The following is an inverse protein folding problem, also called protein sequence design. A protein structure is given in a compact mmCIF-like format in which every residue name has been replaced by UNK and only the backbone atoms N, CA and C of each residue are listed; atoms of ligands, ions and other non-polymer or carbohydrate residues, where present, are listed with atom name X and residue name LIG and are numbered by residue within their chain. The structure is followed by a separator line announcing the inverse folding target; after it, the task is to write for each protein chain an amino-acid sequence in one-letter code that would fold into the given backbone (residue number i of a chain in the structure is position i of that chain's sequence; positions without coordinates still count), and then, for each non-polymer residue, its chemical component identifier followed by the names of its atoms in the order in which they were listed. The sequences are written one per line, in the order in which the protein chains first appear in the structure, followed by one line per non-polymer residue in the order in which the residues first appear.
data_IF_839101160119
#
_entry.id   IF_839101160119
#
_cell.length_a   1.000
_cell.length_b   1.000
_cell.length_c   1.000
_cell.angle_alpha   90.00
_cell.angle_beta   90.00
_cell.angle_gamma   90.00
#
_symmetry.space_group_name_H-M   'P 1'
#
loop_
_entity.id
_entity.type
_entity.pdbx_description
1 polymer ?
#
# COMPACT_ATOMS: atom_id res chain seq x y z
N UNK A 1 -38.36 -42.29 43.69
CA UNK A 1 -39.30 -41.43 42.10
C UNK A 1 -38.81 -40.76 41.41
N UNK A 2 -38.11 -40.53 40.87
CA UNK A 2 -37.65 -40.76 39.41
C UNK A 2 -37.60 -38.89 38.98
N UNK A 3 -36.54 -38.55 38.78
CA UNK A 3 -35.52 -39.25 37.26
C UNK A 3 -36.24 -38.03 36.22
N UNK A 4 -34.80 -36.98 35.61
CA UNK A 4 -34.31 -37.04 34.45
C UNK A 4 -33.20 -35.60 34.78
N UNK A 5 -32.62 -35.75 34.29
CA UNK A 5 -31.43 -35.70 33.38
C UNK A 5 -31.06 -34.87 32.59
N UNK A 6 -29.94 -34.25 32.97
CA UNK A 6 -29.34 -33.42 31.37
C UNK A 6 -29.44 -34.19 30.61
N UNK A 7 -29.23 -33.63 29.75
CA UNK A 7 -28.06 -33.13 28.66
C UNK A 7 -27.71 -31.67 28.21
N UNK A 8 -26.60 -31.68 28.41
CA UNK A 8 -25.65 -31.53 27.45
C UNK A 8 -25.15 -29.94 26.71
N UNK A 9 -24.11 -29.35 27.53
CA UNK A 9 -23.12 -28.21 27.01
C UNK A 9 -22.76 -28.73 25.37
N UNK A 10 -23.49 -28.54 24.46
CA UNK A 10 -23.00 -28.39 22.97
C UNK A 10 -22.74 -27.64 22.06
N UNK A 11 -22.66 -26.25 22.85
CA UNK A 11 -22.75 -25.14 21.53
C UNK A 11 -21.40 -24.38 21.81
N UNK A 12 -20.18 -24.50 22.27
CA UNK A 12 -18.95 -24.24 22.67
C UNK A 12 -18.40 -24.63 21.06
N UNK A 13 -18.28 -25.65 20.69
CA UNK A 13 -17.23 -26.30 19.77
C UNK A 13 -17.38 -26.19 17.93
N UNK A 14 -18.55 -25.67 17.86
CA UNK A 14 -18.65 -25.40 15.98
C UNK A 14 -17.81 -24.19 15.73
N UNK A 15 -17.39 -23.39 16.35
CA UNK A 15 -17.32 -21.85 16.29
C UNK A 15 -15.38 -22.04 15.83
N UNK A 16 -14.64 -22.92 16.63
CA UNK A 16 -13.55 -23.11 16.48
C UNK A 16 -12.98 -23.60 15.14
N UNK A 17 -13.47 -24.54 15.04
CA UNK A 17 -13.09 -25.32 13.90
C UNK A 17 -13.31 -24.50 12.31
N UNK A 18 -13.93 -24.05 12.27
CA UNK A 18 -14.49 -23.07 10.90
C UNK A 18 -13.44 -21.43 11.20
N UNK A 19 -13.42 -21.44 12.86
CA UNK A 19 -12.69 -19.89 12.38
C UNK A 19 -11.37 -20.09 12.05
N UNK A 20 -10.43 -21.76 12.34
CA UNK A 20 -9.17 -22.30 12.30
C UNK A 20 -9.16 -22.66 10.90
N UNK A 21 -10.01 -23.50 10.52
CA UNK A 21 -10.12 -23.27 8.80
C UNK A 21 -9.90 -21.95 7.62
N UNK A 22 -10.79 -20.87 8.13
CA UNK A 22 -11.01 -19.71 7.50
C UNK A 22 -9.75 -18.85 7.78
N UNK A 23 -8.77 -18.74 8.62
CA UNK A 23 -8.59 -18.04 9.07
C UNK A 23 -7.09 -18.53 8.53
N UNK A 24 -6.56 -20.13 8.47
CA UNK A 24 -5.16 -20.94 7.46
C UNK A 24 -6.06 -20.46 6.38
N UNK A 25 -7.01 -20.64 5.74
CA UNK A 25 -7.47 -20.81 4.11
C UNK A 25 -7.22 -18.72 3.59
N UNK A 26 -6.88 -17.77 5.01
CA UNK A 26 -6.36 -16.56 4.44
C UNK A 26 -5.45 -16.37 4.79
N UNK A 27 -4.54 -16.78 5.91
CA UNK A 27 -3.30 -16.79 6.18
C UNK A 27 -2.18 -17.03 5.52
N UNK A 28 -2.39 -18.43 4.96
CA UNK A 28 -1.79 -18.75 4.28
C UNK A 28 -1.06 -18.30 2.82
N UNK A 29 -2.17 -17.61 1.97
CA UNK A 29 -1.87 -16.64 0.74
C UNK A 29 -1.15 -15.29 1.10
N UNK A 30 -1.65 -14.92 2.81
CA UNK A 30 -1.09 -13.37 2.94
C UNK A 30 0.27 -13.82 3.17
N UNK A 31 0.68 -14.84 3.76
CA UNK A 31 2.12 -14.82 4.15
C UNK A 31 3.14 -15.23 2.93
N UNK A 32 2.39 -15.85 2.03
CA UNK A 32 2.94 -15.64 0.74
C UNK A 32 3.23 -14.41 -0.11
N UNK A 33 2.03 -13.74 0.09
CA UNK A 33 2.26 -12.26 -0.54
C UNK A 33 3.56 -11.39 0.10
N UNK A 34 3.50 -11.44 1.77
CA UNK A 34 4.60 -10.99 2.34
C UNK A 34 6.12 -11.13 2.01
N UNK A 35 5.91 -12.66 1.69
CA UNK A 35 7.32 -13.56 1.54
C UNK A 35 8.05 -13.32 0.01
N UNK A 36 7.02 -12.76 -0.56
CA UNK A 36 7.13 -12.76 -2.11
C UNK A 36 7.30 -11.52 -2.58
N UNK A 37 6.90 -10.03 -1.88
CA UNK A 37 7.08 -9.00 -1.80
C UNK A 37 8.76 -8.33 -0.51
N UNK A 38 8.92 -9.23 -0.12
CA UNK A 38 10.03 -8.99 0.55
C UNK A 38 11.15 -9.58 -0.33
N UNK A 39 11.15 -10.62 -0.82
CA UNK A 39 11.80 -11.18 -1.89
C UNK A 39 12.07 -10.27 -3.05
N UNK A 40 11.44 -9.39 -3.59
CA UNK A 40 11.54 -8.78 -4.17
C UNK A 40 11.60 -7.10 -4.06
N UNK A 41 11.85 -6.90 -2.54
CA UNK A 41 12.90 -6.18 -2.09
C UNK A 41 14.23 -6.09 -1.83
N UNK A 42 14.61 -7.50 -1.55
CA UNK A 42 16.09 -7.99 -1.91
C UNK A 42 16.44 -8.13 -3.02
N UNK A 43 15.92 -8.67 -4.22
CA UNK A 43 16.26 -8.49 -5.61
C UNK A 43 16.84 -7.01 -6.09
N UNK A 44 15.52 -5.95 -5.65
CA UNK A 44 15.55 -4.79 -6.18
C UNK A 44 17.48 -4.19 -5.92
N UNK A 45 17.51 -4.66 -4.30
CA UNK A 45 18.77 -4.07 -3.59
C UNK A 45 20.16 -4.95 -3.78
N UNK A 46 19.70 -6.27 -4.35
CA UNK A 46 20.93 -6.68 -5.13
C UNK A 46 21.11 -6.23 -6.25
N UNK A 47 20.06 -6.32 -6.93
CA UNK A 47 20.29 -5.63 -8.37
C UNK A 47 20.86 -3.86 -8.42
N UNK A 48 20.53 -3.27 -7.45
CA UNK A 48 21.15 -2.38 -7.15
C UNK A 48 22.54 -1.62 -7.00
N UNK A 49 22.81 -3.15 -5.91
CA UNK A 49 24.22 -3.42 -5.68
C UNK A 49 24.97 -3.88 -6.70
N UNK A 50 24.46 -4.70 -7.63
CA UNK A 50 25.89 -4.84 -8.42
C UNK A 50 26.08 -3.82 -9.41
N UNK A 51 24.31 -3.07 -9.85
CA UNK A 51 25.11 -2.24 -10.86
C UNK A 51 25.31 -0.57 -10.29
N UNK A 52 25.36 -0.10 -9.04
CA UNK A 52 25.49 1.18 -8.54
C UNK A 52 26.57 1.15 -7.88
N UNK A 53 26.54 -0.14 -6.93
CA UNK A 53 28.05 -0.73 -5.76
C UNK A 53 27.75 0.16 -4.33
N UNK A 54 28.73 0.70 -3.45
CA UNK A 54 28.12 1.03 -2.49
C UNK A 54 27.64 2.20 -2.31
N UNK A 55 27.67 2.91 -3.20
CA UNK A 55 27.60 4.57 -3.46
C UNK A 55 26.14 4.36 -3.74
N UNK A 56 25.90 3.68 -4.73
CA UNK A 56 24.08 3.46 -4.96
C UNK A 56 23.23 2.91 -3.64
N UNK A 57 23.87 1.95 -3.13
CA UNK A 57 23.09 1.48 -1.87
C UNK A 57 23.06 2.17 -0.73
N UNK A 58 23.84 3.22 -0.27
CA UNK A 58 24.35 4.22 0.57
C UNK A 58 22.81 5.27 0.08
N UNK A 59 22.63 5.64 -1.21
CA UNK A 59 21.89 6.66 -1.64
C UNK A 59 20.13 6.57 -1.36
N UNK A 60 20.39 5.22 -1.63
CA UNK A 60 18.77 4.39 -1.41
C UNK A 60 18.64 5.03 -0.16
N UNK A 61 19.28 4.20 0.91
CA UNK A 61 19.23 4.27 2.44
C UNK A 61 18.95 5.48 2.64
N UNK A 62 19.76 6.45 2.54
CA UNK A 62 19.46 8.04 2.89
C UNK A 62 17.94 8.19 1.94
N UNK A 63 17.12 7.53 1.19
CA UNK A 63 15.84 8.45 0.58
C UNK A 63 14.97 7.63 1.11
N UNK A 64 15.09 6.53 2.18
CA UNK A 64 14.55 5.17 2.76
C UNK A 64 12.78 6.73 3.57
N UNK A 65 13.57 7.26 3.67
CA UNK A 65 12.77 7.93 5.02
C UNK A 65 12.25 8.89 4.50
N UNK A 66 12.35 9.58 3.18
CA UNK A 66 10.82 10.18 2.32
C UNK A 66 10.59 9.60 1.89
N UNK A 67 11.09 8.37 1.02
CA UNK A 67 9.61 7.27 0.86
C UNK A 67 8.53 6.78 2.02
N UNK A 68 9.36 6.18 2.96
CA UNK A 68 8.14 6.02 3.90
C UNK A 68 7.36 7.63 4.60
N UNK A 69 7.75 8.52 4.28
CA UNK A 69 6.73 9.46 4.47
C UNK A 69 5.64 9.22 3.49
N UNK A 70 6.21 9.19 2.26
CA UNK A 70 5.42 9.93 0.64
C UNK A 70 4.30 8.32 0.63
N UNK A 71 5.11 7.23 1.14
CA UNK A 71 4.38 6.05 1.36
C UNK A 71 2.85 6.34 2.07
N UNK A 72 3.27 6.29 3.37
CA UNK A 72 2.77 6.85 4.26
C UNK A 72 1.22 7.28 4.42
N UNK A 73 1.38 8.56 3.31
CA UNK A 73 0.18 9.66 2.87
C UNK A 73 -0.41 8.59 1.55
N UNK A 74 0.11 8.20 0.68
CA UNK A 74 -0.04 7.25 -0.41
C UNK A 74 -1.73 6.20 0.37
N UNK A 75 -0.93 5.17 1.28
CA UNK A 75 -1.89 4.68 1.96
C UNK A 75 -3.09 5.38 2.99
N UNK A 76 -2.45 6.01 3.25
CA UNK A 76 -3.36 7.14 4.43
C UNK A 76 -4.88 7.33 3.59
N UNK A 77 -4.50 8.26 2.33
CA UNK A 77 -5.38 8.60 1.99
C UNK A 77 -5.81 7.88 0.83
N UNK A 78 -5.40 6.39 0.46
CA UNK A 78 -6.43 5.30 -0.45
C UNK A 78 -7.09 4.55 0.78
N UNK A 79 -6.42 3.98 1.91
CA UNK A 79 -7.13 3.23 2.79
C UNK A 79 -8.18 3.90 3.64
N UNK A 80 -8.10 5.42 3.86
CA UNK A 80 -9.05 6.04 4.25
C UNK A 80 -10.58 6.54 3.44
N UNK A 81 -9.93 7.14 2.34
CA UNK A 81 -10.53 7.13 0.87
C UNK A 81 -11.65 5.81 1.03
N UNK A 82 -11.13 4.41 0.83
CA UNK A 82 -11.76 3.46 0.33
C UNK A 82 -12.63 3.52 1.88
N UNK A 83 -12.24 3.25 2.89
CA UNK A 83 -13.12 2.56 4.43
C UNK A 83 -14.39 3.54 3.76
N UNK A 84 -14.14 5.05 4.21
CA UNK A 84 -15.33 5.68 3.47
C UNK A 84 -16.48 5.45 2.26
N UNK A 85 -15.70 5.00 1.43
CA UNK A 85 -16.42 4.73 0.39
C UNK A 85 -17.27 2.84 0.88
N UNK A 86 -16.47 2.82 0.92
CA UNK A 86 -16.90 1.00 1.32
C UNK A 86 -18.54 1.24 2.86
N UNK A 87 -18.50 2.80 3.44
CA UNK A 87 -19.55 2.80 4.36
C UNK A 87 -20.54 3.18 3.54
N UNK A 88 -20.39 4.52 2.93
CA UNK A 88 -21.50 4.53 2.06
C UNK A 88 -22.54 3.57 0.98
N UNK A 89 -21.39 3.00 0.65
CA UNK A 89 -21.76 1.83 -0.38
C UNK A 89 -22.97 0.74 0.64
N UNK A 90 -22.36 0.38 1.41
CA UNK A 90 -23.19 -0.20 2.80
C UNK A 90 -24.24 0.31 2.99
N UNK A 91 -24.32 1.72 3.09
CA UNK A 91 -25.77 2.31 3.40
C UNK A 91 -26.84 2.44 2.32
N UNK A 92 -26.40 2.19 0.90
CA UNK A 92 -27.18 2.02 -0.14
C UNK A 92 -27.04 3.34 -0.82
N UNK A 93 -26.34 4.56 -0.55
CA UNK A 93 -26.11 5.68 -1.06
C UNK A 93 -24.78 5.90 -2.30
N UNK A 94 -25.45 4.78 -3.32
CA UNK A 94 -24.33 5.12 -4.21
C UNK A 94 -23.86 6.71 -4.98
N UNK A 95 -25.17 7.54 -5.22
CA UNK A 95 -24.44 8.45 -6.05
C UNK A 95 -23.53 9.23 -4.76
N UNK A 96 -23.45 9.19 -3.38
CA UNK A 96 -22.62 9.55 -2.24
C UNK A 96 -21.42 8.97 -2.35
N UNK A 97 -21.60 8.29 -2.27
CA UNK A 97 -19.95 7.24 -2.65
C UNK A 97 -19.23 7.28 -3.98
N UNK A 98 -20.16 7.09 -5.16
CA UNK A 98 -19.38 7.68 -6.14
C UNK A 98 -18.82 9.47 -6.12
N UNK A 99 -19.43 10.27 -5.66
CA UNK A 99 -18.83 11.69 -5.47
C UNK A 99 -17.77 11.45 -4.87
N UNK A 100 -17.65 11.15 -3.29
CA UNK A 100 -16.93 11.06 -2.27
C UNK A 100 -15.58 10.21 -3.25
N UNK A 101 -15.86 8.88 -4.04
CA UNK A 101 -14.47 8.60 -4.86
C UNK A 101 -13.84 9.65 -5.69
N UNK A 102 -14.74 10.07 -6.29
CA UNK A 102 -14.36 11.20 -7.38
C UNK A 102 -13.30 12.15 -6.37
N UNK A 103 -13.79 12.86 -5.05
CA UNK A 103 -13.50 13.89 -4.35
C UNK A 103 -12.21 13.18 -3.82
N UNK A 104 -11.88 12.03 -3.30
CA UNK A 104 -11.05 11.12 -2.87
C UNK A 104 -9.08 10.83 -3.84
N UNK A 105 -9.88 11.17 -5.15
CA UNK A 105 -9.19 10.58 -6.65
C UNK A 105 -9.09 12.54 -6.35
N UNK A 106 -9.47 13.32 -6.67
CA UNK A 106 -8.95 15.14 -6.81
C UNK A 106 -8.22 15.37 -5.78
N UNK A 107 -8.24 14.76 -4.51
CA UNK A 107 -7.52 15.12 -3.54
C UNK A 107 -6.14 14.33 -3.90
N UNK A 108 -6.10 13.28 -3.74
CA UNK A 108 -4.87 12.68 -3.97
C UNK A 108 -4.19 12.73 -5.53
N UNK A 109 -5.00 13.41 -6.36
CA UNK A 109 -4.16 13.89 -7.51
C UNK A 109 -3.68 15.12 -7.16
N UNK A 110 -4.26 16.30 -6.26
CA UNK A 110 -3.60 17.77 -5.90
C UNK A 110 -2.59 17.61 -4.66
N UNK A 111 -2.66 16.51 -3.81
CA UNK A 111 -1.92 16.09 -2.53
C UNK A 111 -0.45 15.95 -3.53
N UNK A 112 -0.66 15.10 -4.23
CA UNK A 112 0.57 14.08 -5.05
C UNK A 112 1.34 14.94 -5.94
N UNK A 113 0.57 16.13 -6.52
CA UNK A 113 1.17 17.11 -7.60
C UNK A 113 2.14 17.78 -6.84
N UNK A 114 1.23 18.89 -5.66
CA UNK A 114 1.83 19.48 -4.88
C UNK A 114 2.64 18.63 -4.14
N UNK A 115 3.15 17.67 -3.63
CA UNK A 115 4.55 16.82 -2.78
C UNK A 115 5.47 16.95 -4.00
N UNK A 116 5.16 16.35 -4.70
CA UNK A 116 6.17 16.46 -6.33
C UNK A 116 6.85 17.31 -6.31
N UNK A 117 6.38 18.81 -6.66
CA UNK A 117 6.73 20.15 -6.73
C UNK A 117 7.20 20.52 -5.86
N UNK A 118 6.38 20.40 -4.43
CA UNK A 118 8.03 21.17 -2.90
C UNK A 118 8.47 20.37 -3.29
N UNK A 119 8.46 18.94 -3.50
CA UNK A 119 9.72 18.06 -3.04
C UNK A 119 11.15 18.66 -4.49
N UNK A 120 10.32 18.80 -5.66
CA UNK A 120 11.70 19.21 -6.86
C UNK A 120 12.02 20.68 -6.69
N UNK A 121 10.88 21.59 -6.00
CA UNK A 121 11.77 23.08 -5.30
C UNK A 121 12.69 22.93 -3.85
N UNK A 122 11.95 22.26 -3.36
CA UNK A 122 13.21 21.87 -1.75
C UNK A 122 14.01 20.92 -2.15
N UNK A 123 14.24 20.58 -3.28
CA UNK A 123 15.51 18.95 -3.18
C UNK A 123 16.94 19.60 -2.79
N UNK A 124 17.40 20.77 -2.78
CA UNK A 124 18.99 20.67 -2.37
C UNK A 124 18.47 20.76 -0.73
N UNK A 125 17.53 21.64 0.32
CA UNK A 125 17.62 21.34 1.41
C UNK A 125 17.23 20.19 2.00
N UNK A 126 16.57 19.18 1.16
CA UNK A 126 16.13 18.08 1.50
C UNK A 126 17.44 17.36 1.60
N UNK A 127 18.53 17.11 0.71
CA UNK A 127 19.68 16.88 0.43
C UNK A 127 20.11 17.05 1.91
N UNK A 128 20.16 18.33 2.08
CA UNK A 128 21.37 18.52 3.03
C UNK A 128 20.31 17.59 4.54
N UNK A 129 19.46 17.59 4.54
CA UNK A 129 18.36 17.24 5.84
C UNK A 129 18.67 15.27 5.89
N UNK A 130 18.63 14.96 4.65
CA UNK A 130 19.61 13.67 4.58
C UNK A 130 20.59 13.44 5.21
N UNK A 131 21.58 14.33 5.09
CA UNK A 131 22.83 14.53 5.64
C UNK A 131 24.08 14.21 4.38
N UNK A 132 23.53 14.68 2.95
CA UNK A 132 24.07 14.53 2.01
C UNK A 132 24.32 15.91 1.62
N UNK A 133 25.77 16.37 1.29
CA UNK A 133 26.77 17.72 1.01
C UNK A 133 26.80 17.84 -0.44
N UNK A 134 27.05 19.11 -1.01
CA UNK A 134 27.47 18.87 -2.73
C UNK A 134 29.37 18.69 -2.23
N UNK A 135 29.66 18.57 -1.46
CA UNK A 135 31.25 17.76 -1.14
C UNK A 135 31.52 16.78 -1.04
N UNK A 136 30.11 15.83 -0.91
CA UNK A 136 30.19 14.18 -0.91
C UNK A 136 30.21 13.97 -2.37
N UNK A 137 29.89 14.67 -3.32
CA UNK A 137 30.73 14.19 -4.64
C UNK A 137 29.56 13.20 -5.17
N UNK A 138 30.30 11.81 -5.57
CA UNK A 138 29.15 10.91 -6.19
C UNK A 138 27.83 10.70 -5.48
N UNK A 139 28.33 10.62 -4.33
CA UNK A 139 27.16 10.20 -3.04
C UNK A 139 25.98 11.16 -3.17
N UNK A 140 25.78 12.35 -3.66
CA UNK A 140 25.36 13.71 -3.50
C UNK A 140 24.78 13.59 -5.14
N UNK A 141 25.58 13.04 -6.14
CA UNK A 141 24.85 13.04 -7.13
C UNK A 141 23.93 11.93 -7.34
N UNK A 142 24.53 10.69 -7.00
CA UNK A 142 23.43 9.40 -7.30
C UNK A 142 22.28 9.48 -5.81
N UNK A 143 22.25 10.54 -4.79
CA UNK A 143 21.12 10.89 -4.16
C UNK A 143 19.91 11.41 -4.50
N UNK A 144 20.58 12.64 -5.47
CA UNK A 144 19.82 13.75 -6.23
C UNK A 144 19.18 13.56 -7.35
N UNK A 145 19.52 12.39 -7.73
CA UNK A 145 18.81 11.52 -9.38
C UNK A 145 18.33 10.44 -8.59
N UNK A 146 18.13 9.70 -8.03
CA UNK A 146 17.14 8.77 -7.24
C UNK A 146 16.01 9.81 -6.68
N UNK A 147 16.25 11.03 -5.71
CA UNK A 147 15.14 11.71 -4.93
C UNK A 147 14.32 12.27 -6.04
N UNK A 148 14.92 12.45 -7.33
CA UNK A 148 14.02 13.44 -8.04
C UNK A 148 13.59 12.59 -9.10
N UNK A 149 13.89 11.38 -10.04
CA UNK A 149 13.16 10.15 -9.87
C UNK A 149 12.26 9.80 -9.42
N UNK A 150 11.82 9.01 -7.77
CA UNK A 150 10.77 9.32 -6.61
C UNK A 150 10.16 10.22 -6.71
N UNK A 151 10.34 11.22 -6.75
CA UNK A 151 9.72 12.67 -6.61
C UNK A 151 8.44 13.08 -7.82
N UNK A 152 9.49 12.38 -9.25
CA UNK A 152 8.89 12.20 -10.77
C UNK A 152 7.78 11.54 -10.65
N UNK A 153 7.69 9.85 -10.03
CA UNK A 153 7.16 8.99 -9.81
C UNK A 153 6.07 8.96 -8.90
N UNK A 154 5.90 10.01 -7.88
CA UNK A 154 4.84 9.73 -6.92
C UNK A 154 3.54 10.57 -7.06
N UNK A 155 3.35 11.39 -8.28
CA UNK A 155 2.21 11.42 -8.83
C UNK A 155 1.39 9.85 -9.72
N UNK A 156 2.62 9.47 -10.14
CA UNK A 156 2.12 8.35 -10.63
C UNK A 156 1.69 7.09 -9.90
N UNK A 157 2.04 7.15 -9.08
CA UNK A 157 2.44 6.20 -7.61
C UNK A 157 1.11 6.09 -6.90
N UNK A 158 0.73 7.47 -6.41
CA UNK A 158 -0.53 8.15 -6.11
C UNK A 158 -1.64 7.61 -6.84
N UNK A 159 -2.00 8.12 -8.21
CA UNK A 159 -2.82 7.68 -8.81
C UNK A 159 -2.99 6.05 -8.93
N UNK A 160 -1.93 5.11 -9.12
CA UNK A 160 -1.69 4.15 -9.18
C UNK A 160 -2.29 3.32 -7.32
N UNK A 161 -1.87 3.67 -6.28
CA UNK A 161 -2.85 3.40 -5.24
C UNK A 161 -4.10 3.43 -4.74
N UNK A 162 -4.64 4.82 -5.13
CA UNK A 162 -6.12 5.06 -5.12
C UNK A 162 -6.98 4.44 -5.90
N UNK A 163 -6.57 4.14 -7.19
CA UNK A 163 -7.08 3.41 -8.23
C UNK A 163 -7.41 1.83 -7.87
N UNK A 164 -6.08 1.06 -7.72
CA UNK A 164 -6.24 -0.02 -7.12
C UNK A 164 -6.63 -0.15 -5.74
N UNK A 165 -7.06 0.74 -4.85
CA UNK A 165 -7.74 0.69 -3.78
C UNK A 165 -9.53 0.18 -4.24
N UNK A 166 -9.72 1.25 -4.87
CA UNK A 166 -11.49 1.55 -5.47
C UNK A 166 -11.64 -0.03 -5.99
N UNK A 167 -10.67 -0.23 -7.26
CA UNK A 167 -10.66 -1.33 -7.65
C UNK A 167 -11.13 -2.46 -6.89
N UNK A 168 -10.13 -2.53 -5.67
CA UNK A 168 -10.45 -3.81 -4.58
C UNK A 168 -11.67 -3.73 -3.89
N UNK A 169 -12.05 -2.60 -3.63
CA UNK A 169 -13.62 -1.85 -2.95
C UNK A 169 -15.02 -2.14 -3.71
N UNK A 170 -14.77 -1.86 -5.07
CA UNK A 170 -15.81 -1.97 -6.27
C UNK A 170 -16.09 -3.44 -6.05
N UNK A 171 -16.12 -4.50 -5.30
CA UNK A 171 -16.60 -5.46 -5.29
C UNK A 171 -16.80 -6.29 -6.59
N UNK A 172 -16.05 -6.04 -7.63
CA UNK A 172 -16.01 -7.35 -8.87
C UNK A 172 -15.42 -8.96 -8.53
N UNK A 173 -14.85 -8.88 -7.04
CA UNK A 173 -14.80 -10.65 -6.65
C UNK A 173 -16.00 -11.29 -6.63
N UNK A 174 -17.57 -10.80 -7.59
CA UNK A 174 -18.34 -11.81 -7.67
C UNK A 174 -18.73 -11.60 -8.85
N UNK A 175 -17.98 -11.11 -10.22
CA UNK A 175 -17.65 -10.99 -11.98
C UNK A 175 -16.62 -11.68 -12.55
N UNK A 176 -15.42 -11.90 -11.78
CA UNK A 176 -14.15 -12.35 -12.15
C UNK A 176 -14.24 -13.80 -11.63
N UNK A 177 -15.25 -14.11 -10.36
CA UNK A 177 -15.16 -15.33 -10.26
C UNK A 177 -16.24 -16.54 -11.58
N UNK A 178 -17.03 -15.39 -12.42
CA UNK A 178 -18.07 -16.32 -12.94
C UNK A 178 -17.42 -16.04 -14.77
N UNK A 179 -16.27 -15.25 -14.54
CA UNK A 179 -15.27 -14.96 -15.94
C UNK A 179 -14.76 -15.99 -16.22
N UNK A 180 -13.99 -16.35 -15.29
CA UNK A 180 -12.76 -17.22 -15.34
C UNK A 180 -13.26 -18.89 -15.62
N UNK A 181 -14.81 -19.11 -15.64
CA UNK A 181 -15.30 -20.47 -15.66
C UNK A 181 -16.02 -20.09 -16.78
N UNK A 182 -16.22 -19.09 -17.75
CA UNK A 182 -16.80 -18.65 -19.23
C UNK A 182 -16.17 -18.52 -20.20
N UNK A 183 -14.37 -18.15 -20.03
CA UNK A 183 -13.57 -17.46 -20.82
C UNK A 183 -12.38 -18.54 -20.88
#
# INVERSE_FOLDING_TARGET
MESSNSPGNSNAQTGDRFTKAMFFRAWWPALLSSVGWSLSDIADAVVVGQHLGAVGLASISLILPVYMINNMFAHGLGTGGATQYAVLMARGKRTEARQSASDIYLTGLLFSSVTAVLGLVFLHPLLHILGTVPADGALFEATKAYLRIQLMATPLFYFTNIFNYYLRNDGMHQVAGIGSLTG
#
